data_IF_296273243574
#
_entry.id   IF_296273243574
#
_cell.length_a   1.000
_cell.length_b   1.000
_cell.length_c   1.000
_cell.angle_alpha   90.00
_cell.angle_beta   90.00
_cell.angle_gamma   90.00
#
_symmetry.space_group_name_H-M   'P 1'
#
loop_
_entity.id
_entity.type
_entity.pdbx_description
1 polymer ?
#
# COMPACT_ATOMS: atom_id res chain seq x y z
N UNK A 1 -11.86 3.18 -22.27
CA UNK A 1 -11.15 2.84 -21.20
C UNK A 1 -10.99 1.82 -19.94
N UNK A 2 -12.41 2.18 -19.20
CA UNK A 2 -13.16 1.31 -18.32
C UNK A 2 -13.22 -0.28 -18.40
N UNK A 3 -13.67 0.05 -19.20
CA UNK A 3 -13.86 -2.01 -19.68
C UNK A 3 -12.47 -2.39 -19.58
N UNK A 4 -11.57 -2.26 -20.45
CA UNK A 4 -10.48 -2.59 -21.04
C UNK A 4 -9.61 -2.82 -18.92
N UNK A 5 -9.84 -1.73 -18.17
CA UNK A 5 -9.08 -2.03 -17.25
C UNK A 5 -9.97 -2.83 -16.01
N UNK A 6 -11.09 -3.27 -16.31
CA UNK A 6 -11.83 -4.24 -15.49
C UNK A 6 -11.46 -5.78 -15.84
N UNK A 7 -11.58 -5.52 -17.14
CA UNK A 7 -11.19 -7.25 -17.55
C UNK A 7 -10.08 -7.83 -17.64
N UNK A 8 -8.90 -7.18 -17.56
CA UNK A 8 -7.43 -7.43 -17.16
C UNK A 8 -6.92 -8.15 -16.04
N UNK A 9 -7.68 -8.46 -15.17
CA UNK A 9 -7.60 -8.79 -13.84
C UNK A 9 -8.18 -10.35 -14.31
N UNK A 10 -9.45 -10.67 -14.74
CA UNK A 10 -9.93 -11.65 -14.49
C UNK A 10 -9.23 -12.42 -15.56
N UNK A 11 -8.96 -11.83 -16.78
CA UNK A 11 -8.21 -12.63 -17.62
C UNK A 11 -6.96 -13.19 -17.22
N UNK A 12 -6.23 -12.41 -16.82
CA UNK A 12 -4.97 -12.75 -16.06
C UNK A 12 -5.09 -14.24 -15.24
N UNK A 13 -6.01 -13.47 -14.30
CA UNK A 13 -6.50 -14.57 -13.47
C UNK A 13 -6.45 -16.34 -14.15
N UNK A 14 -7.20 -16.11 -15.61
CA UNK A 14 -7.54 -17.45 -15.95
C UNK A 14 -6.75 -17.86 -16.96
N UNK A 15 -6.16 -16.67 -17.45
CA UNK A 15 -4.86 -17.41 -19.04
C UNK A 15 -3.59 -17.92 -18.14
N UNK A 16 -3.13 -17.45 -16.91
CA UNK A 16 -2.04 -17.66 -16.54
C UNK A 16 -2.13 -19.13 -16.10
N UNK A 17 -3.01 -19.74 -15.20
CA UNK A 17 -3.39 -21.09 -14.58
C UNK A 17 -3.44 -21.91 -16.32
N UNK A 18 -4.30 -21.67 -17.33
CA UNK A 18 -4.95 -22.44 -18.13
C UNK A 18 -3.29 -22.33 -18.99
N UNK A 19 -2.62 -21.67 -19.32
CA UNK A 19 -1.10 -21.60 -20.25
C UNK A 19 -0.49 -22.75 -19.28
N UNK A 20 -0.07 -22.57 -18.01
CA UNK A 20 0.09 -23.59 -17.06
C UNK A 20 0.10 -25.02 -17.39
N UNK A 21 -0.91 -25.18 -17.61
CA UNK A 21 -1.86 -26.12 -17.44
C UNK A 21 -1.60 -26.91 -18.99
N UNK A 22 -1.39 -26.11 -20.00
CA UNK A 22 -1.15 -26.35 -21.67
C UNK A 22 0.07 -26.95 -21.25
N UNK A 23 1.26 -26.58 -20.67
CA UNK A 23 2.88 -26.71 -21.22
C UNK A 23 2.84 -27.82 -19.74
N UNK A 24 1.80 -28.37 -19.33
CA UNK A 24 1.89 -29.61 -18.22
C UNK A 24 2.51 -29.08 -17.31
N UNK A 25 2.63 -27.55 -16.81
CA UNK A 25 3.01 -27.67 -15.67
C UNK A 25 1.78 -28.33 -14.02
N UNK A 26 2.26 -28.62 -13.08
CA UNK A 26 1.34 -28.46 -12.07
C UNK A 26 0.99 -27.39 -11.58
N UNK A 27 0.11 -27.28 -11.94
CA UNK A 27 -0.27 -25.32 -11.61
C UNK A 27 -0.77 -25.18 -10.24
N UNK A 28 -1.52 -26.24 -9.70
CA UNK A 28 -1.62 -26.70 -8.07
C UNK A 28 -0.38 -26.33 -7.04
N UNK A 29 0.20 -27.15 -7.43
CA UNK A 29 2.12 -27.76 -6.85
C UNK A 29 2.20 -25.91 -6.60
N UNK A 30 2.44 -25.39 -7.72
CA UNK A 30 3.05 -23.89 -8.12
C UNK A 30 2.64 -22.49 -7.41
N UNK A 31 1.20 -22.87 -7.54
CA UNK A 31 0.10 -21.75 -6.78
C UNK A 31 0.43 -21.78 -5.15
N UNK A 32 0.51 -23.22 -4.65
CA UNK A 32 0.37 -23.23 -3.25
C UNK A 32 2.17 -22.75 -2.83
N UNK A 33 3.21 -23.54 -3.96
CA UNK A 33 4.31 -22.37 -3.22
C UNK A 33 4.81 -20.72 -3.53
N UNK A 34 4.24 -20.59 -4.39
CA UNK A 34 3.87 -18.51 -4.58
C UNK A 34 3.00 -18.33 -3.64
N UNK A 35 1.88 -19.24 -2.63
CA UNK A 35 0.87 -18.73 -1.88
C UNK A 35 1.73 -18.65 -0.59
N UNK A 36 2.72 -19.63 -0.31
CA UNK A 36 3.77 -19.69 0.69
C UNK A 36 4.66 -18.76 0.89
N UNK A 37 5.35 -18.08 -0.24
CA UNK A 37 6.02 -17.25 -0.31
C UNK A 37 5.35 -15.88 -0.06
N UNK A 38 4.52 -15.31 -0.42
CA UNK A 38 3.65 -14.46 -0.53
C UNK A 38 3.09 -14.39 1.03
N UNK A 39 2.78 -15.08 1.66
CA UNK A 39 2.34 -15.48 3.05
C UNK A 39 3.63 -14.83 3.70
N UNK A 40 4.93 -15.56 3.21
CA UNK A 40 6.08 -15.53 4.40
C UNK A 40 6.17 -13.76 4.33
N UNK A 41 5.94 -13.43 3.26
CA UNK A 41 6.55 -11.78 3.18
C UNK A 41 5.33 -10.56 3.45
N UNK A 42 4.37 -11.51 3.53
CA UNK A 42 2.85 -10.42 4.23
C UNK A 42 3.31 -10.20 5.95
N UNK A 43 3.80 -12.02 6.44
CA UNK A 43 4.31 -11.58 8.28
C UNK A 43 4.91 -10.71 8.18
N UNK A 44 6.10 -10.79 6.75
CA UNK A 44 7.60 -9.86 7.51
C UNK A 44 6.99 -8.37 7.35
N UNK A 45 5.47 -7.94 6.71
CA UNK A 45 5.52 -6.70 6.31
C UNK A 45 4.32 -6.05 7.43
N UNK A 46 3.60 -7.30 7.87
CA UNK A 46 2.92 -6.31 9.36
C UNK A 46 3.45 -5.88 10.74
N UNK A 47 4.62 -6.26 10.72
CA UNK A 47 5.34 -5.60 11.82
C UNK A 47 5.55 -4.33 11.58
N UNK A 48 6.16 -3.88 10.27
CA UNK A 48 5.95 -2.24 10.00
C UNK A 48 5.25 -1.65 9.97
N UNK A 49 4.00 -2.16 9.34
CA UNK A 49 2.46 -1.55 9.29
C UNK A 49 1.45 -1.42 10.71
N UNK A 50 2.25 -2.53 11.40
CA UNK A 50 1.47 -2.16 12.46
C UNK A 50 2.20 -1.22 13.47
N UNK A 51 3.52 -0.84 13.15
CA UNK A 51 4.38 0.25 13.65
C UNK A 51 4.32 1.13 13.43
N UNK A 52 3.88 1.46 12.07
CA UNK A 52 3.59 2.87 11.73
C UNK A 52 2.53 3.29 12.01
N UNK A 53 1.34 2.23 12.15
CA UNK A 53 -0.22 2.73 12.53
C UNK A 53 -0.47 3.47 14.24
N UNK A 54 0.53 2.62 14.74
CA UNK A 54 1.11 2.83 16.26
C UNK A 54 1.47 4.02 16.52
N UNK A 55 2.50 4.67 15.71
CA UNK A 55 3.50 5.79 15.79
C UNK A 55 2.28 7.02 15.20
N UNK A 56 1.64 6.48 14.46
CA UNK A 56 0.86 7.79 13.51
C UNK A 56 0.03 8.01 14.76
N UNK A 57 -0.68 6.90 15.61
CA UNK A 57 -1.95 6.91 16.16
C UNK A 57 -0.96 7.75 17.47
N UNK A 58 -0.13 7.39 17.97
CA UNK A 58 0.43 8.09 19.17
C UNK A 58 0.77 9.38 18.61
N UNK A 59 1.25 10.06 17.27
CA UNK A 59 1.20 10.78 17.22
C UNK A 59 0.43 12.22 16.76
N UNK A 60 -0.90 11.43 16.28
CA UNK A 60 -2.26 12.08 16.32
C UNK A 60 -2.69 12.35 17.88
N UNK A 61 -2.43 11.41 19.26
CA UNK A 61 -3.07 11.86 20.25
C UNK A 61 -2.57 12.88 21.24
N UNK A 62 -1.00 12.99 20.87
CA UNK A 62 -0.24 13.32 21.80
C UNK A 62 -0.18 14.89 21.29
N UNK A 63 -0.90 15.79 20.29
CA UNK A 63 -1.10 16.90 19.83
C UNK A 63 0.38 17.35 18.51
N UNK A 64 1.15 16.34 18.96
CA UNK A 64 2.66 16.84 18.18
C UNK A 64 1.83 17.11 16.53
N UNK A 65 0.86 16.29 16.06
CA UNK A 65 0.21 16.98 14.47
C UNK A 65 -0.17 18.40 14.52
N UNK A 66 -0.80 18.66 15.63
CA UNK A 66 -1.07 20.06 15.76
C UNK A 66 -0.34 21.30 15.41
N UNK A 67 0.95 20.86 16.16
CA UNK A 67 2.36 21.62 16.43
C UNK A 67 2.96 21.90 15.04
N UNK A 68 3.05 20.78 14.35
CA UNK A 68 3.89 20.65 13.11
C UNK A 68 2.88 21.14 12.45
N UNK A 69 1.68 21.23 12.00
CA UNK A 69 0.73 21.89 11.16
C UNK A 69 0.77 23.55 11.32
N UNK A 70 1.11 23.84 12.54
CA UNK A 70 0.83 25.26 13.34
C UNK A 70 2.49 25.83 12.64
N UNK A 71 3.53 24.97 13.17
CA UNK A 71 4.48 25.66 12.53
C UNK A 71 4.86 25.55 10.39
N UNK A 72 3.96 24.58 9.85
CA UNK A 72 4.24 25.01 8.59
C UNK A 72 3.38 26.13 7.82
N UNK A 73 1.97 26.70 8.71
CA UNK A 73 0.99 27.46 8.71
C UNK A 73 1.33 28.61 7.87
N UNK A 74 3.11 28.64 7.94
CA UNK A 74 3.64 30.27 7.52
C UNK A 74 3.70 29.80 6.12
N UNK A 75 4.12 28.61 5.76
CA UNK A 75 4.73 28.20 3.98
C UNK A 75 3.82 27.72 3.15
N UNK A 76 2.97 26.99 3.87
CA UNK A 76 1.38 25.92 3.41
C UNK A 76 0.56 27.43 2.72
N UNK A 77 0.33 28.51 3.68
CA UNK A 77 -0.35 29.56 3.04
C UNK A 77 -0.10 30.16 2.04
N UNK A 78 1.46 30.12 1.85
CA UNK A 78 1.95 31.15 0.76
C UNK A 78 1.60 29.72 -0.85
N UNK A 79 1.67 28.85 -0.29
CA UNK A 79 0.88 27.85 -1.66
C UNK A 79 -0.52 27.88 -1.59
N UNK A 80 -1.44 28.79 -0.91
CA UNK A 80 -2.87 28.14 -0.72
C UNK A 80 -3.25 26.73 -0.33
N UNK A 81 -1.97 26.00 0.41
CA UNK A 81 -2.61 24.39 0.70
C UNK A 81 -2.73 24.52 2.18
N UNK A 82 -4.17 23.54 2.55
CA UNK A 82 -4.42 22.94 3.68
C UNK A 82 -3.28 22.75 4.79
N UNK A 83 -2.90 23.47 5.65
CA UNK A 83 -1.52 22.74 6.36
C UNK A 83 -1.58 21.69 7.00
N UNK A 84 -2.88 21.11 7.21
CA UNK A 84 -3.77 19.58 7.42
C UNK A 84 -3.28 18.77 6.52
N UNK A 85 -2.95 18.80 5.28
CA UNK A 85 -2.71 18.00 3.91
C UNK A 85 -1.39 17.54 4.26
N UNK A 86 0.25 18.58 4.46
CA UNK A 86 1.00 17.66 4.52
C UNK A 86 1.21 16.67 5.10
N UNK A 87 1.72 16.51 6.45
CA UNK A 87 1.23 15.38 7.34
C UNK A 87 0.42 14.02 6.94
N UNK A 88 -0.42 14.33 6.18
CA UNK A 88 -0.84 13.32 5.01
C UNK A 88 -0.36 13.47 4.02
N UNK A 89 -0.14 13.74 3.25
CA UNK A 89 0.79 13.19 2.20
C UNK A 89 1.87 13.10 2.67
N UNK A 90 2.70 13.01 4.19
CA UNK A 90 3.98 12.63 3.93
C UNK A 90 3.54 10.93 4.57
N UNK A 91 2.24 10.47 5.11
CA UNK A 91 1.97 9.46 5.90
C UNK A 91 1.32 8.79 4.53
N UNK A 92 0.61 9.16 3.63
CA UNK A 92 0.36 8.66 2.41
C UNK A 92 1.80 8.21 1.23
N UNK A 93 2.57 9.06 1.44
CA UNK A 93 3.95 8.66 0.79
C UNK A 93 5.09 7.37 1.26
N UNK A 94 4.87 7.00 2.70
CA UNK A 94 5.42 5.96 3.34
C UNK A 94 4.36 5.04 2.83
N UNK A 95 2.82 4.72 2.83
CA UNK A 95 2.12 4.11 2.67
C UNK A 95 2.59 3.57 0.88
N UNK A 96 2.66 4.18 0.34
CA UNK A 96 2.31 4.81 -1.20
C UNK A 96 3.33 3.64 -1.84
N UNK A 97 4.70 3.54 -1.78
CA UNK A 97 5.92 3.31 -2.53
C UNK A 97 7.34 2.85 -1.67
N UNK A 98 7.13 1.22 -2.19
CA UNK A 98 8.39 0.76 -1.70
C UNK A 98 8.46 -1.19 -1.87
N UNK A 99 7.16 -1.58 -2.32
CA UNK A 99 7.19 -2.56 -3.01
C UNK A 99 6.77 -3.11 -4.14
#
# INVERSE_FOLDING_TARGET
>A
MKAVSLWVVPLLVALIPLYGACKGVKVYSVFIEGAKEGFETAVRVIPYLVAMIVAVGVFRASGAMALVTALLRPVTALLGIPAELVPLGVMRSFSGGGA
#
